data_IF_845317440433
#
_entry.id   IF_845317440433
#
_cell.length_a   1.000
_cell.length_b   1.000
_cell.length_c   1.000
_cell.angle_alpha   90.00
_cell.angle_beta   90.00
_cell.angle_gamma   90.00
#
_symmetry.space_group_name_H-M   'P 1'
#
loop_
_entity.id
_entity.type
_entity.pdbx_description
1 polymer ?
#
# COMPACT_ATOMS: atom_id res chain seq x y z
N UNK A 1 2.17 -18.20 27.47
CA UNK A 1 0.82 -17.04 27.66
C UNK A 1 1.21 -15.79 28.60
N UNK A 2 1.98 -15.78 30.01
CA UNK A 2 1.67 -14.89 30.76
C UNK A 2 2.81 -13.93 30.09
N UNK A 3 3.83 -14.17 29.30
CA UNK A 3 4.83 -13.15 28.86
C UNK A 3 4.00 -12.25 28.00
N UNK A 4 3.47 -12.65 27.27
CA UNK A 4 2.69 -12.15 25.76
C UNK A 4 2.30 -11.01 26.66
N UNK A 5 1.27 -10.99 27.88
CA UNK A 5 0.55 -10.39 28.70
C UNK A 5 1.53 -9.02 29.41
N UNK A 6 3.13 -9.37 29.69
CA UNK A 6 3.83 -8.45 30.11
C UNK A 6 4.14 -7.26 28.50
N UNK A 7 4.07 -7.51 27.52
CA UNK A 7 3.90 -7.08 26.24
C UNK A 7 3.12 -5.75 26.45
N UNK A 8 3.73 -4.38 26.04
CA UNK A 8 2.58 -3.33 25.88
C UNK A 8 1.23 -4.08 24.90
N UNK A 9 0.02 -3.30 25.34
CA UNK A 9 -1.25 -3.59 24.54
C UNK A 9 -0.87 -2.62 23.25
N UNK A 10 -0.46 -1.42 23.35
CA UNK A 10 -0.04 -0.64 22.20
C UNK A 10 1.55 0.19 22.54
N UNK A 11 1.98 0.06 21.24
CA UNK A 11 3.40 0.42 20.62
C UNK A 11 4.10 -0.64 20.82
N UNK A 12 5.40 -0.06 21.41
CA UNK A 12 6.85 -0.77 21.76
C UNK A 12 7.14 -0.68 23.08
N UNK A 13 7.91 -1.14 23.69
CA UNK A 13 8.80 -1.25 25.24
C UNK A 13 10.28 -1.66 24.48
N UNK A 14 10.91 -1.20 25.27
CA UNK A 14 12.75 -1.73 25.41
C UNK A 14 12.32 -3.04 26.20
N UNK A 15 13.39 -4.27 26.17
CA UNK A 15 13.07 -5.50 26.67
C UNK A 15 13.57 -5.16 28.35
N UNK A 16 14.58 -4.22 28.59
CA UNK A 16 14.69 -3.89 29.66
C UNK A 16 13.63 -3.91 30.97
N UNK A 17 12.65 -3.11 30.15
CA UNK A 17 11.44 -2.29 30.90
C UNK A 17 10.33 -3.67 30.94
N UNK A 18 10.80 -4.80 30.26
CA UNK A 18 9.78 -5.85 29.92
C UNK A 18 10.33 -6.77 31.03
N UNK A 19 11.89 -7.35 31.32
CA UNK A 19 12.69 -7.68 32.09
C UNK A 19 12.21 -7.13 33.43
N UNK A 20 12.06 -5.93 34.00
CA UNK A 20 11.65 -5.45 35.29
C UNK A 20 9.94 -5.94 35.72
N UNK A 21 9.19 -5.94 34.63
CA UNK A 21 8.10 -6.45 35.33
C UNK A 21 7.96 -7.87 35.06
N UNK A 22 8.65 -8.56 34.12
CA UNK A 22 8.80 -10.00 34.91
C UNK A 22 9.72 -10.67 36.41
N UNK A 23 10.24 -9.98 36.66
CA UNK A 23 11.00 -9.85 37.66
C UNK A 23 9.83 -9.85 38.99
N UNK A 24 8.97 -9.02 38.86
CA UNK A 24 7.65 -8.27 39.78
C UNK A 24 6.61 -9.70 39.13
N UNK A 25 6.47 -10.12 38.42
CA UNK A 25 5.48 -11.33 37.80
C UNK A 25 6.39 -12.55 38.32
N UNK A 26 6.96 -12.84 39.03
CA UNK A 26 8.38 -14.09 39.27
C UNK A 26 8.05 -14.63 37.93
N UNK A 27 8.96 -14.07 37.00
CA UNK A 27 9.22 -14.87 35.85
C UNK A 27 10.84 -14.63 35.04
N UNK A 28 11.14 -16.07 34.92
CA UNK A 28 12.67 -15.93 35.12
C UNK A 28 13.14 -15.03 33.41
N UNK A 29 14.25 -14.35 33.35
CA UNK A 29 14.87 -13.42 32.56
C UNK A 29 14.55 -14.80 31.26
N UNK A 30 15.62 -15.83 31.16
CA UNK A 30 15.73 -16.76 30.41
C UNK A 30 14.32 -17.09 29.47
N UNK A 31 13.22 -17.97 30.69
CA UNK A 31 11.97 -17.84 29.60
C UNK A 31 11.07 -16.58 28.97
N UNK A 32 11.51 -15.51 29.45
CA UNK A 32 11.14 -14.36 28.94
C UNK A 32 11.82 -13.90 27.18
N UNK A 33 12.82 -13.97 27.41
CA UNK A 33 14.05 -13.51 26.30
C UNK A 33 13.33 -14.63 25.31
N UNK A 34 13.26 -16.14 25.67
CA UNK A 34 13.12 -17.30 25.11
C UNK A 34 11.66 -17.39 24.24
N UNK A 35 10.93 -16.97 24.80
CA UNK A 35 9.77 -16.92 24.70
C UNK A 35 9.23 -15.84 23.29
N UNK A 36 9.95 -14.64 23.66
CA UNK A 36 9.53 -13.40 22.88
C UNK A 36 10.37 -13.65 21.40
N UNK A 37 11.88 -14.23 21.80
CA UNK A 37 11.80 -14.92 20.29
C UNK A 37 11.54 -15.88 20.18
N UNK A 38 10.70 -16.94 20.08
CA UNK A 38 9.74 -18.13 19.62
C UNK A 38 8.90 -17.41 18.86
N UNK A 39 8.46 -16.16 19.67
CA UNK A 39 7.03 -15.69 19.33
C UNK A 39 6.78 -14.62 18.25
N UNK A 40 8.19 -13.81 17.70
CA UNK A 40 8.24 -13.56 16.69
C UNK A 40 8.36 -14.27 15.08
N UNK A 41 8.98 -15.57 15.30
CA UNK A 41 8.49 -15.78 13.68
C UNK A 41 7.17 -16.97 13.82
N UNK A 42 6.25 -16.82 14.58
CA UNK A 42 4.77 -16.59 14.65
C UNK A 42 4.07 -15.30 14.46
N UNK A 43 4.84 -14.67 14.22
CA UNK A 43 3.50 -12.73 13.59
C UNK A 43 3.19 -12.61 14.58
N UNK A 44 3.10 -12.97 16.19
CA UNK A 44 2.65 -12.60 17.25
C UNK A 44 3.45 -11.56 18.04
N UNK A 45 4.83 -11.16 18.15
CA UNK A 45 5.50 -10.32 18.88
C UNK A 45 6.27 -9.54 17.82
N UNK A 46 6.09 -7.97 17.30
CA UNK A 46 6.96 -7.14 16.65
C UNK A 46 7.76 -7.13 17.53
N UNK A 47 9.03 -6.85 16.94
CA UNK A 47 10.28 -7.14 17.98
C UNK A 47 11.73 -5.89 16.19
N UNK A 48 11.99 -5.19 17.00
CA UNK A 48 13.28 -4.18 16.27
C UNK A 48 14.85 -4.02 17.36
N UNK A 49 15.72 -3.57 17.08
CA UNK A 49 16.63 -3.26 17.52
C UNK A 49 17.06 -1.86 17.48
N UNK A 50 16.77 -0.98 18.25
CA UNK A 50 17.50 0.61 18.10
C UNK A 50 17.89 0.90 19.25
N UNK A 51 19.31 2.24 19.02
CA UNK A 51 19.69 2.44 19.96
C UNK A 51 20.17 1.39 20.83
N UNK A 52 20.74 -0.05 20.44
CA UNK A 52 21.32 -0.53 21.62
C UNK A 52 20.50 -1.61 22.05
N UNK A 53 19.22 -1.03 22.18
CA UNK A 53 18.47 -2.03 22.89
C UNK A 53 17.03 -2.67 21.88
N UNK A 54 16.79 -3.74 22.28
CA UNK A 54 15.60 -4.54 21.82
C UNK A 54 14.16 -3.79 22.50
N UNK A 55 13.29 -3.36 21.44
CA UNK A 55 12.12 -2.95 21.39
C UNK A 55 10.97 -4.20 20.99
N UNK A 56 10.16 -4.09 22.29
CA UNK A 56 9.39 -5.42 21.66
C UNK A 56 7.68 -5.21 22.33
N UNK A 57 6.91 -5.52 21.20
CA UNK A 57 5.34 -5.01 21.41
C UNK A 57 4.45 -5.87 20.80
N UNK A 58 3.00 -5.74 20.81
CA UNK A 58 2.16 -7.26 20.48
C UNK A 58 2.14 -6.88 18.79
N UNK A 59 2.14 -7.65 18.27
CA UNK A 59 2.00 -7.35 16.85
C UNK A 59 0.55 -7.16 16.67
N UNK A 60 0.36 -6.30 15.99
CA UNK A 60 -1.47 -5.94 15.36
C UNK A 60 -1.58 -7.29 14.93
N UNK A 61 -3.06 -7.44 15.00
CA UNK A 61 -3.83 -8.40 14.10
C UNK A 61 -3.18 -8.84 12.74
N UNK A 62 -3.25 -7.75 12.26
CA UNK A 62 -3.10 -7.52 10.48
C UNK A 62 -1.61 -7.96 10.56
N UNK A 63 -1.08 -7.68 10.87
CA UNK A 63 0.53 -8.49 10.91
C UNK A 63 0.67 -9.91 11.07
N UNK A 64 -0.15 -10.24 12.05
CA UNK A 64 -0.28 -12.07 12.54
C UNK A 64 -0.85 -12.66 11.39
N UNK A 65 -1.90 -11.80 10.67
CA UNK A 65 -2.37 -12.67 9.17
C UNK A 65 -1.79 -12.27 8.28
N UNK A 66 -0.98 -11.30 7.88
CA UNK A 66 0.38 -10.93 6.58
C UNK A 66 1.20 -11.93 6.83
N UNK A 67 1.39 -12.51 7.81
CA UNK A 67 2.58 -12.96 8.32
C UNK A 67 2.47 -14.68 8.06
N UNK A 68 1.40 -15.30 8.70
CA UNK A 68 0.83 -16.34 8.57
C UNK A 68 0.80 -16.80 6.70
N UNK A 69 0.15 -15.91 6.01
CA UNK A 69 -0.25 -15.69 4.48
C UNK A 69 0.98 -16.26 3.68
N UNK A 70 2.04 -15.78 4.42
CA UNK A 70 3.53 -15.74 3.45
C UNK A 70 4.37 -16.91 4.22
N UNK A 71 3.69 -17.69 5.24
CA UNK A 71 4.99 -18.73 5.28
C UNK A 71 4.63 -20.03 4.66
N UNK A 72 5.73 -20.62 4.65
CA UNK A 72 6.45 -21.81 3.77
C UNK A 72 5.42 -23.08 4.48
N UNK A 73 5.63 -23.25 5.13
CA UNK A 73 5.09 -24.23 6.28
C UNK A 73 4.00 -24.30 6.64
N UNK A 74 3.01 -25.53 6.75
CA UNK A 74 1.33 -25.49 6.57
C UNK A 74 1.10 -25.86 8.18
N UNK A 75 -0.02 -25.07 8.46
CA UNK A 75 0.06 -25.45 10.10
C UNK A 75 -1.76 -25.19 10.31
N UNK A 76 -2.00 -25.34 11.04
CA UNK A 76 -3.82 -25.14 11.47
C UNK A 76 -3.91 -23.59 11.78
N UNK A 77 -3.10 -22.89 12.26
CA UNK A 77 -2.91 -21.09 12.18
C UNK A 77 -2.77 -20.86 11.36
N UNK A 78 -1.74 -21.16 10.30
CA UNK A 78 -1.61 -20.38 9.04
C UNK A 78 -3.46 -20.42 8.42
N UNK A 79 -3.79 -21.83 8.07
CA UNK A 79 -5.39 -22.20 7.74
C UNK A 79 -5.99 -21.04 7.93
N UNK A 80 -6.34 -20.60 9.42
CA UNK A 80 -7.10 -20.01 10.07
C UNK A 80 -6.99 -18.58 9.43
N UNK A 81 -5.58 -18.10 9.54
CA UNK A 81 -5.30 -16.91 9.30
C UNK A 81 -5.51 -16.74 8.04
N UNK A 82 -5.50 -17.64 7.00
CA UNK A 82 -5.59 -17.52 5.68
C UNK A 82 -7.10 -16.98 5.54
N UNK A 83 -8.00 -18.19 6.36
CA UNK A 83 -9.54 -17.67 6.14
C UNK A 83 -10.10 -16.46 6.65
N UNK A 84 -9.49 -15.59 7.37
CA UNK A 84 -9.86 -14.66 8.48
C UNK A 84 -8.52 -13.13 7.31
N UNK A 85 -7.60 -13.46 6.61
CA UNK A 85 -7.04 -12.58 5.96
C UNK A 85 -8.10 -12.50 4.48
N UNK A 86 -8.56 -13.57 3.89
CA UNK A 86 -9.60 -13.42 3.16
C UNK A 86 -10.87 -12.95 3.13
N UNK A 87 -10.92 -12.87 4.59
CA UNK A 87 -12.42 -12.18 4.87
C UNK A 87 -12.21 -10.96 5.10
N UNK A 88 -11.14 -10.28 5.62
CA UNK A 88 -10.90 -8.86 5.83
C UNK A 88 -10.39 -8.15 3.94
N UNK A 89 -10.28 -8.83 3.30
CA UNK A 89 -9.83 -8.39 1.87
C UNK A 89 -11.06 -8.18 0.95
N UNK A 90 -12.32 -9.41 1.02
CA UNK A 90 -13.10 -9.40 0.63
C UNK A 90 -14.14 -8.57 1.61
N UNK A 91 -14.36 -8.20 2.84
CA UNK A 91 -14.82 -7.16 3.60
C UNK A 91 -14.54 -6.20 3.43
N UNK A 92 -13.06 -5.74 3.45
CA UNK A 92 -12.79 -4.34 3.37
C UNK A 92 -13.86 -3.14 3.44
N UNK A 93 -15.06 -3.65 2.42
CA UNK A 93 -16.09 -2.61 2.12
C UNK A 93 -16.62 -2.39 3.16
N UNK A 94 -16.75 -3.10 4.41
CA UNK A 94 -18.09 -2.93 5.67
C UNK A 94 -17.54 -2.27 6.84
N UNK A 95 -16.61 -1.63 6.44
CA UNK A 95 -15.97 -1.42 8.28
C UNK A 95 -14.68 -0.65 8.56
N UNK A 96 -14.41 0.56 7.44
CA UNK A 96 -13.67 1.71 7.40
C UNK A 96 -14.25 3.40 8.09
N UNK A 97 -14.16 2.97 9.47
CA UNK A 97 -15.00 4.57 9.83
C UNK A 97 -14.11 5.59 10.12
N UNK A 98 -13.05 6.02 8.79
CA UNK A 98 -12.36 6.98 8.05
C UNK A 98 -12.86 7.64 6.86
N UNK A 99 -12.37 8.44 6.67
CA UNK A 99 -12.84 9.21 5.07
C UNK A 99 -11.17 9.27 4.63
N UNK A 100 -9.96 9.22 5.44
CA UNK A 100 -9.02 9.34 5.01
C UNK A 100 -8.03 8.39 4.29
N UNK A 101 -7.79 8.14 2.98
CA UNK A 101 -6.82 7.49 3.05
C UNK A 101 -5.55 6.81 2.80
N UNK A 102 -5.33 5.51 3.61
CA UNK A 102 -4.28 5.02 4.06
C UNK A 102 -2.63 5.21 2.67
N UNK A 103 -3.45 4.59 1.46
CA UNK A 103 -2.96 4.74 0.44
C UNK A 103 -2.92 5.58 -0.61
N UNK A 104 -2.38 6.05 -1.36
CA UNK A 104 -2.52 6.64 -2.50
C UNK A 104 -2.13 5.80 -4.18
N UNK A 105 -2.35 5.88 -5.23
CA UNK A 105 -2.27 5.57 -6.28
C UNK A 105 -1.10 6.22 -6.70
N UNK A 106 0.29 6.05 -7.37
CA UNK A 106 0.66 6.33 -8.27
C UNK A 106 0.88 5.71 -9.55
N UNK A 107 0.76 6.92 -10.86
CA UNK A 107 0.97 6.44 -12.45
C UNK A 107 2.24 5.49 -12.68
N UNK A 108 2.15 5.02 -13.92
CA UNK A 108 2.71 4.82 -14.11
C UNK A 108 4.16 5.55 -14.70
N UNK A 109 5.68 5.34 -14.29
CA UNK A 109 6.03 6.42 -14.06
C UNK A 109 6.54 7.33 -15.57
N UNK A 110 6.79 6.01 -16.55
CA UNK A 110 7.10 6.87 -18.08
C UNK A 110 5.82 7.76 -18.62
N UNK A 111 4.34 7.51 -17.88
CA UNK A 111 3.31 8.43 -18.48
C UNK A 111 3.54 9.67 -18.16
N UNK A 112 3.93 9.95 -16.79
CA UNK A 112 4.52 11.49 -16.28
C UNK A 112 5.60 12.18 -17.55
N UNK A 113 6.29 11.35 -17.94
CA UNK A 113 7.67 12.21 -18.51
C UNK A 113 7.16 11.69 -20.11
N UNK A 114 5.96 12.92 -20.57
CA UNK A 114 5.74 12.58 -21.83
C UNK A 114 4.82 14.14 -22.34
N UNK A 115 4.50 14.47 -21.70
CA UNK A 115 3.91 15.84 -21.86
C UNK A 115 4.26 16.58 -23.19
N UNK A 116 3.81 16.95 -24.13
CA UNK A 116 4.05 16.93 -25.87
C UNK A 116 4.95 18.14 -25.80
N UNK A 117 6.04 18.36 -26.48
CA UNK A 117 6.84 19.91 -26.92
C UNK A 117 5.70 21.07 -27.26
N UNK A 118 6.04 21.40 -26.10
CA UNK A 118 5.21 23.35 -26.00
C UNK A 118 5.68 24.37 -27.34
N UNK A 119 4.54 24.47 -27.69
CA UNK A 119 4.29 25.32 -28.39
C UNK A 119 4.22 26.71 -27.59
N UNK A 120 5.43 27.37 -27.77
CA UNK A 120 5.47 28.63 -27.01
C UNK A 120 5.15 29.46 -27.61
N UNK A 121 3.75 30.22 -26.78
CA UNK A 121 2.81 31.32 -26.84
C UNK A 121 3.30 32.25 -26.11
N UNK A 122 4.42 33.47 -26.34
CA UNK A 122 5.20 34.17 -25.71
C UNK A 122 4.26 35.20 -24.66
N UNK A 123 3.65 35.15 -23.19
CA UNK A 123 3.23 35.95 -22.59
C UNK A 123 4.40 35.98 -21.53
N UNK A 124 4.88 37.53 -21.11
CA UNK A 124 6.12 37.53 -20.23
C UNK A 124 5.51 38.09 -19.23
N UNK A 125 5.00 36.48 -18.56
CA UNK A 125 4.63 36.53 -16.83
C UNK A 125 5.15 35.32 -16.31
N UNK A 126 5.60 35.51 -15.36
CA UNK A 126 6.08 34.29 -14.72
C UNK A 126 5.26 33.81 -13.57
N UNK A 127 4.20 32.73 -14.33
CA UNK A 127 3.57 32.17 -13.30
C UNK A 127 3.74 30.97 -12.96
N UNK A 128 4.30 30.92 -11.31
CA UNK A 128 4.85 29.20 -10.63
C UNK A 128 3.73 28.13 -11.50
N UNK A 129 3.89 27.16 -12.20
CA UNK A 129 3.51 26.21 -12.89
C UNK A 129 3.05 25.30 -12.30
N UNK A 130 1.40 25.05 -11.73
CA UNK A 130 1.24 24.13 -10.61
C UNK A 130 1.33 23.21 -11.50
N UNK A 131 1.86 22.73 -12.71
CA UNK A 131 1.52 21.64 -13.41
C UNK A 131 2.64 21.28 -13.09
N UNK A 132 3.60 21.16 -12.60
CA UNK A 132 5.15 20.91 -12.16
C UNK A 132 4.63 19.30 -11.54
N UNK A 133 5.82 18.23 -12.35
CA UNK A 133 5.64 16.69 -11.92
C UNK A 133 6.72 16.92 -10.41
N UNK A 134 6.08 16.13 -9.52
CA UNK A 134 6.75 16.24 -8.42
C UNK A 134 7.59 15.03 -8.26
N UNK A 135 8.67 15.14 -7.15
CA UNK A 135 9.17 14.10 -6.70
C UNK A 135 8.20 12.85 -5.98
N UNK A 136 7.54 13.00 -5.39
CA UNK A 136 6.43 12.61 -4.56
C UNK A 136 5.77 12.01 -6.11
N UNK A 137 5.45 12.17 -7.09
CA UNK A 137 4.66 11.71 -8.13
C UNK A 137 5.61 10.69 -8.84
N UNK A 138 7.04 10.36 -8.75
CA UNK A 138 8.07 9.94 -9.58
C UNK A 138 8.56 8.73 -8.64
N UNK A 139 8.28 7.49 -8.82
CA UNK A 139 8.63 6.44 -8.19
C UNK A 139 9.86 5.87 -7.53
N UNK A 140 10.58 6.31 -8.94
CA UNK A 140 12.08 6.14 -9.13
C UNK A 140 12.97 7.13 -8.09
N UNK A 141 12.30 8.48 -8.02
CA UNK A 141 13.03 8.85 -7.38
C UNK A 141 12.37 9.21 -5.50
N UNK A 142 11.02 8.34 -5.54
CA UNK A 142 10.82 8.35 -4.17
C UNK A 142 11.96 7.21 -3.33
N UNK A 143 11.54 5.84 -4.15
CA UNK A 143 12.79 5.02 -3.48
C UNK A 143 14.63 4.98 -3.72
N UNK A 144 14.67 6.49 -4.38
CA UNK A 144 16.11 6.68 -4.57
C UNK A 144 16.88 7.08 -3.26
N UNK A 145 15.65 7.93 -2.73
CA UNK A 145 15.82 8.46 -1.25
C UNK A 145 15.97 7.37 0.15
N UNK A 146 15.27 6.41 -0.33
CA UNK A 146 15.66 5.05 0.86
C UNK A 146 16.92 4.45 0.72
N UNK A 147 17.12 4.51 2.31
CA UNK A 147 18.68 3.69 2.63
C UNK A 147 18.46 2.34 2.45
N UNK A 148 17.33 1.87 2.48
CA UNK A 148 17.12 0.23 3.06
C UNK A 148 15.81 -0.03 2.29
N UNK A 149 15.85 -0.60 1.29
CA UNK A 149 14.41 -1.35 0.58
C UNK A 149 14.06 -2.97 0.72
N UNK A 150 13.45 -3.22 1.54
CA UNK A 150 12.82 -4.70 1.45
C UNK A 150 11.77 -5.07 0.91
N UNK A 151 11.69 -6.08 0.36
CA UNK A 151 10.43 -6.76 -0.78
C UNK A 151 10.18 -8.02 0.06
N UNK A 152 8.69 -8.50 -0.07
CA UNK A 152 8.41 -9.57 0.59
C UNK A 152 7.34 -9.71 -0.64
N UNK A 153 6.52 -11.30 -0.79
CA UNK A 153 5.40 -11.84 -1.05
C UNK A 153 4.31 -10.80 -0.56
N UNK A 154 3.46 -10.74 -1.74
CA UNK A 154 1.68 -10.22 -2.28
C UNK A 154 1.21 -10.17 -1.00
N UNK A 155 0.75 -10.41 0.54
CA UNK A 155 0.03 -10.97 1.22
C UNK A 155 -1.74 -11.33 0.62
N UNK A 156 -1.97 -10.33 0.03
CA UNK A 156 -2.86 -10.36 -0.32
C UNK A 156 -3.19 -11.64 -1.63
N UNK A 157 -2.05 -11.74 -2.87
CA UNK A 157 -2.14 -12.53 -3.63
C UNK A 157 -1.68 -13.69 -3.01
N UNK A 158 -0.68 -13.87 -2.15
CA UNK A 158 -0.13 -15.47 -1.65
C UNK A 158 -1.67 -15.65 -0.70
N UNK A 159 -2.53 -14.98 -0.11
CA UNK A 159 -3.66 -15.30 0.35
C UNK A 159 -4.98 -15.94 -0.65
N UNK A 160 -5.08 -15.42 -1.94
CA UNK A 160 -5.65 -16.09 -2.80
C UNK A 160 -5.51 -17.22 -2.90
N UNK A 161 -4.03 -17.57 -3.35
CA UNK A 161 -2.96 -18.61 -3.95
C UNK A 161 -3.27 -19.50 -3.31
N UNK A 162 -3.69 -19.38 -1.34
CA UNK A 162 -3.73 -20.53 -0.63
C UNK A 162 -4.85 -21.40 -0.70
N UNK A 163 -5.83 -19.92 -1.31
CA UNK A 163 -7.37 -20.92 -1.12
C UNK A 163 -7.29 -21.29 -2.94
N UNK A 164 -6.25 -21.37 -3.47
CA UNK A 164 -6.93 -21.89 -4.88
C UNK A 164 -7.47 -21.05 -6.01
N UNK A 165 -7.48 -19.54 -5.43
CA UNK A 165 -7.97 -18.30 -6.46
C UNK A 165 -6.88 -17.66 -6.84
N UNK A 166 -5.88 -18.15 -7.12
CA UNK A 166 -4.50 -17.30 -7.34
C UNK A 166 -4.67 -16.65 -9.23
N UNK A 167 -4.10 -15.91 -9.08
CA UNK A 167 -4.88 -14.93 -10.57
C UNK A 167 -2.79 -14.98 -11.11
N UNK A 168 -2.02 -15.64 -10.80
CA UNK A 168 -0.89 -16.16 -11.34
C UNK A 168 0.20 -14.78 -11.72
N UNK A 169 -0.15 -13.39 -11.02
CA UNK A 169 0.79 -12.51 -10.99
C UNK A 169 1.84 -12.65 -9.81
N UNK A 170 3.24 -12.23 -10.08
CA UNK A 170 4.14 -12.64 -9.42
C UNK A 170 4.23 -11.75 -7.91
N UNK A 171 4.94 -12.84 -6.91
CA UNK A 171 3.98 -12.44 -5.42
C UNK A 171 4.79 -11.81 -4.66
N UNK A 172 6.16 -11.51 -5.42
CA UNK A 172 7.18 -10.58 -4.49
C UNK A 172 7.52 -9.08 -4.96
N UNK A 173 6.28 -8.67 -4.53
CA UNK A 173 6.33 -7.17 -5.04
C UNK A 173 5.39 -6.35 -4.09
N UNK A 174 5.53 -6.84 -2.45
CA UNK A 174 4.91 -5.42 -1.46
C UNK A 174 6.57 -5.39 -1.08
N UNK A 175 6.62 -3.63 -0.98
CA UNK A 175 7.88 -3.17 -0.43
C UNK A 175 7.36 -2.34 0.50
N UNK A 176 8.53 -2.30 1.66
CA UNK A 176 8.38 -2.20 2.88
C UNK A 176 9.84 -0.94 2.90
N UNK A 177 9.87 0.75 3.67
CA UNK A 177 10.71 1.28 3.92
C UNK A 177 10.49 0.91 5.12
N UNK A 178 12.06 2.25 5.60
CA UNK A 178 11.74 3.06 6.88
C UNK A 178 11.68 1.95 8.22
N UNK A 179 10.86 2.60 9.11
CA UNK A 179 10.26 1.85 10.64
C UNK A 179 9.95 0.58 10.52
N UNK A 180 9.21 0.07 9.09
CA UNK A 180 8.84 -1.41 8.83
C UNK A 180 9.77 -2.58 8.19
N UNK A 181 10.56 -1.54 8.26
CA UNK A 181 12.05 -2.24 7.28
C UNK A 181 12.14 -3.09 8.30
N UNK A 182 13.05 -2.55 9.82
CA UNK A 182 13.32 -3.62 10.87
C UNK A 182 12.30 -4.75 11.50
N UNK A 183 11.37 -4.47 11.00
CA UNK A 183 10.41 -5.55 11.74
C UNK A 183 10.42 -6.59 10.49
N UNK A 184 10.43 -6.46 9.51
CA UNK A 184 10.13 -6.85 8.54
C UNK A 184 11.36 -7.89 8.29
N UNK A 185 12.55 -7.47 8.32
CA UNK A 185 13.62 -8.17 8.34
C UNK A 185 14.10 -9.02 9.13
N UNK A 186 13.42 -8.94 10.51
CA UNK A 186 13.44 -9.72 11.67
C UNK A 186 12.50 -10.97 12.14
N UNK A 187 11.60 -10.68 10.52
CA UNK A 187 10.51 -11.65 11.22
C UNK A 187 10.82 -12.71 9.95
N UNK A 188 11.90 -12.97 8.88
CA UNK A 188 12.28 -13.81 8.12
C UNK A 188 11.83 -14.15 6.67
N UNK A 189 10.63 -13.39 6.19
CA UNK A 189 10.06 -13.16 5.42
C UNK A 189 10.06 -12.59 3.86
N UNK A 190 10.74 -11.50 4.49
CA UNK A 190 11.44 -10.36 3.60
C UNK A 190 12.68 -9.97 3.40
N UNK A 191 12.53 -10.01 1.76
CA UNK A 191 14.52 -9.84 1.50
C UNK A 191 15.16 -8.24 1.55
N UNK A 192 16.29 -7.76 2.01
CA UNK A 192 16.70 -6.89 1.46
C UNK A 192 16.85 -7.03 -0.13
N UNK A 193 16.69 -5.53 -0.98
CA UNK A 193 17.26 -5.31 -2.36
C UNK A 193 18.02 -3.88 -2.80
N UNK A 194 18.32 -4.12 -4.04
CA UNK A 194 19.07 -2.36 -3.84
C UNK A 194 18.40 -1.68 -5.12
N UNK A 195 18.30 -0.53 -5.23
CA UNK A 195 17.49 0.04 -6.11
C UNK A 195 17.10 -0.14 -7.34
N UNK A 196 18.70 -0.96 -8.02
CA UNK A 196 18.13 -1.23 -9.60
C UNK A 196 17.32 -2.29 -9.76
N UNK A 197 17.26 -3.60 -8.46
CA UNK A 197 16.15 -4.93 -8.43
C UNK A 197 14.98 -3.96 -8.17
N UNK A 198 14.66 -3.07 -6.97
CA UNK A 198 13.24 -2.21 -6.79
C UNK A 198 12.70 -2.03 -8.50
N UNK A 199 13.56 -1.55 -8.85
CA UNK A 199 12.79 -0.46 -10.20
C UNK A 199 12.23 -1.69 -11.15
N UNK A 200 13.24 -2.68 -11.52
CA UNK A 200 12.91 -4.17 -11.92
C UNK A 200 11.67 -4.53 -11.48
N UNK A 201 11.54 -4.45 -10.97
CA UNK A 201 10.18 -5.44 -10.07
C UNK A 201 8.91 -4.46 -10.66
N UNK A 202 9.09 -3.22 -10.61
CA UNK A 202 8.20 -2.46 -10.21
C UNK A 202 7.81 -2.40 -12.09
N UNK A 203 8.62 -2.09 -13.11
CA UNK A 203 8.79 -2.20 -14.23
C UNK A 203 8.38 -3.82 -14.44
N UNK A 204 8.39 -4.34 -14.30
CA UNK A 204 7.82 -5.79 -14.67
C UNK A 204 5.97 -5.94 -13.87
N UNK A 205 5.68 -5.44 -12.30
CA UNK A 205 4.49 -5.31 -12.35
C UNK A 205 3.63 -3.91 -13.43
N UNK A 206 4.96 -2.94 -13.88
CA UNK A 206 3.62 -2.05 -14.45
C UNK A 206 3.34 -2.54 -15.91
N UNK A 207 4.28 -3.99 -16.48
CA UNK A 207 4.30 -4.57 -17.91
C UNK A 207 3.03 -5.59 -17.61
N UNK A 208 3.07 -6.02 -16.48
CA UNK A 208 1.42 -7.17 -15.84
C UNK A 208 0.29 -6.05 -15.66
N UNK A 209 -0.20 -5.07 -15.74
CA UNK A 209 -1.08 -3.85 -15.59
C UNK A 209 -1.33 -3.84 -13.80
N UNK A 210 -0.37 -3.98 -13.00
CA UNK A 210 -0.24 -3.65 -11.25
C UNK A 210 -0.62 -2.82 -11.23
N UNK A 211 -0.85 -1.52 -10.06
CA UNK A 211 -1.04 -0.19 -10.19
C UNK A 211 -0.36 -0.77 -8.59
N UNK A 212 0.62 0.67 -8.72
CA UNK A 212 1.99 1.24 -7.82
C UNK A 212 0.12 2.21 -6.51
N UNK A 213 0.72 1.64 -5.36
CA UNK A 213 -0.33 2.00 -4.16
C UNK A 213 1.13 2.30 -2.99
N UNK A 214 1.16 3.73 -2.54
CA UNK A 214 2.19 4.04 -1.69
C UNK A 214 1.58 4.33 -0.83
N UNK A 215 2.26 4.62 0.79
CA UNK A 215 1.53 5.24 1.79
C UNK A 215 1.17 6.82 1.54
N UNK A 216 0.05 7.29 1.88
CA UNK A 216 -0.24 9.14 1.47
C UNK A 216 0.67 9.59 2.34
N UNK A 217 1.57 9.60 2.14
CA UNK A 217 2.35 10.47 2.45
C UNK A 217 3.84 11.02 1.32
N UNK A 218 4.44 12.49 1.58
CA UNK A 218 5.75 12.76 1.41
C UNK A 218 6.71 12.33 1.37
N UNK A 219 6.60 12.24 3.00
CA UNK A 219 7.64 12.41 4.09
C UNK A 219 8.46 11.09 3.74
N UNK A 220 8.95 9.75 4.45
CA UNK A 220 9.87 8.62 4.38
C UNK A 220 8.57 7.71 4.57
N UNK A 221 8.23 7.02 3.42
CA UNK A 221 7.38 6.14 2.59
C UNK A 221 7.40 4.91 3.89
N UNK A 222 6.23 4.55 3.69
CA UNK A 222 6.55 2.72 5.00
C UNK A 222 6.66 1.62 3.90
N UNK A 223 5.78 1.91 2.75
CA UNK A 223 4.76 1.25 2.00
C UNK A 223 4.90 1.33 0.58
N UNK A 224 5.57 0.10 -0.18
CA UNK A 224 4.82 0.47 -1.47
C UNK A 224 4.13 -1.11 -2.29
N UNK A 225 3.52 -0.80 -3.05
CA UNK A 225 2.17 -2.33 -3.10
C UNK A 225 2.28 -1.84 -4.49
N UNK A 226 2.00 -3.33 -5.70
CA UNK A 226 1.92 -3.82 -6.55
C UNK A 226 0.77 -4.51 -6.82
N UNK A 227 -0.50 -3.94 -6.91
CA UNK A 227 -2.26 -4.72 -6.53
C UNK A 227 -2.70 -4.65 -7.91
N UNK A 228 -3.67 -5.55 -7.67
CA UNK A 228 -4.70 -5.82 -8.59
C UNK A 228 -5.90 -6.13 -8.39
N UNK A 229 -6.82 -5.61 -9.03
CA UNK A 229 -8.39 -6.07 -8.39
C UNK A 229 -8.54 -7.90 -8.17
N UNK A 230 -7.83 -8.49 -8.85
CA UNK A 230 -8.25 -9.87 -8.30
C UNK A 230 -7.98 -10.53 -6.77
N UNK A 231 -7.21 -9.50 -6.09
CA UNK A 231 -6.45 -10.52 -4.58
C UNK A 231 -6.73 -9.44 -3.84
N UNK A 232 -6.49 -7.51 -4.14
CA UNK A 232 -5.42 -6.97 -3.31
C UNK A 232 -7.38 -5.94 -2.78
N UNK A 233 -7.40 -6.17 -1.36
CA UNK A 233 -8.45 -5.39 -0.29
C UNK A 233 -8.60 -3.82 -0.90
N UNK A 234 -7.62 -3.32 -1.08
CA UNK A 234 -7.68 -2.02 -1.50
C UNK A 234 -7.92 -1.05 -2.70
N UNK A 235 -7.76 -2.15 -3.90
CA UNK A 235 -8.26 -1.82 -5.39
C UNK A 235 -9.93 -2.87 -5.37
N UNK A 236 -9.80 -3.58 -4.44
CA UNK A 236 -11.60 -4.19 -4.77
C UNK A 236 -12.30 -3.16 -4.23
N UNK A 237 -12.10 -2.30 -2.91
CA UNK A 237 -12.88 -1.38 -2.28
C UNK A 237 -12.72 0.20 -3.02
N UNK A 238 -11.43 0.58 -3.85
CA UNK A 238 -11.59 1.43 -4.87
C UNK A 238 -12.41 1.10 -6.12
N UNK A 239 -12.51 -0.24 -6.59
CA UNK A 239 -13.21 -0.52 -7.88
C UNK A 239 -15.12 -0.56 -7.27
N UNK A 240 -15.22 -1.05 -6.25
CA UNK A 240 -16.58 -0.83 -5.43
C UNK A 240 -16.91 1.33 -4.61
N UNK A 241 -16.38 1.51 -5.32
CA UNK A 241 -16.09 3.20 -4.85
C UNK A 241 -15.75 3.75 -4.29
N UNK A 242 -15.09 2.59 -3.04
CA UNK A 242 -14.55 3.25 -1.87
C UNK A 242 -13.44 4.57 -1.88
N UNK A 243 -13.23 5.33 -1.44
CA UNK A 243 -12.22 6.48 -1.31
C UNK A 243 -11.59 6.45 -0.24
N UNK A 244 -11.49 5.73 1.13
CA UNK A 244 -11.00 6.08 2.19
C UNK A 244 -10.23 5.29 2.58
N UNK A 245 -9.67 4.02 1.62
CA UNK A 245 -8.76 3.25 1.76
C UNK A 245 -7.26 3.22 0.67
N UNK A 246 -7.77 3.63 -0.85
CA UNK A 246 -6.71 4.80 -1.15
C UNK A 246 -7.05 5.58 -2.30
N UNK A 247 -5.97 6.74 -2.12
CA UNK A 247 -6.41 7.82 -2.80
C UNK A 247 -6.12 7.92 -4.44
N UNK A 248 -7.06 8.70 -5.18
CA UNK A 248 -6.36 8.37 -6.77
C UNK A 248 -5.14 9.78 -6.20
N UNK A 249 -4.32 9.36 -7.85
CA UNK A 249 -3.47 10.15 -7.98
C UNK A 249 -3.39 11.58 -8.12
N UNK A 250 -2.47 12.51 -8.05
CA UNK A 250 -2.53 13.94 -8.55
C UNK A 250 -2.34 14.01 -10.24
N UNK A 251 -2.68 13.02 -10.84
CA UNK A 251 -2.97 12.94 -12.14
C UNK A 251 -4.24 11.91 -12.46
N UNK A 252 -4.90 12.45 -13.45
CA UNK A 252 -6.31 12.19 -14.23
C UNK A 252 -5.94 11.59 -15.76
N UNK A 253 -6.18 10.56 -16.33
CA UNK A 253 -6.21 10.30 -17.77
C UNK A 253 -6.55 11.41 -18.55
N UNK A 254 -6.50 11.77 -19.60
CA UNK A 254 -6.85 12.56 -20.74
C UNK A 254 -6.89 11.84 -21.90
N UNK A 255 -8.13 12.43 -22.89
CA UNK A 255 -8.05 11.67 -24.33
C UNK A 255 -8.12 12.72 -25.23
N UNK A 256 -7.33 12.87 -26.40
CA UNK A 256 -7.54 13.11 -27.41
C UNK A 256 -8.31 12.28 -28.51
N UNK A 257 -9.64 12.87 -28.58
CA UNK A 257 -10.53 11.79 -29.68
C UNK A 257 -10.13 11.56 -30.83
N UNK A 258 -9.26 12.90 -31.44
CA UNK A 258 -8.64 12.97 -33.18
C UNK A 258 -8.17 11.56 -32.96
N UNK A 259 -7.31 11.32 -32.57
CA UNK A 259 -6.16 9.83 -32.58
C UNK A 259 -6.32 8.85 -32.56
N UNK A 260 -7.90 8.86 -31.45
CA UNK A 260 -8.13 7.52 -31.09
C UNK A 260 -8.99 6.79 -31.78
N UNK A 261 -8.49 5.26 -31.82
CA UNK A 261 -8.67 4.07 -33.27
C UNK A 261 -10.23 3.19 -32.60
N UNK A 262 -10.99 3.59 -31.03
CA UNK A 262 -11.12 3.03 -30.34
C UNK A 262 -10.86 1.78 -30.32
N UNK A 263 -9.89 1.28 -30.29
CA UNK A 263 -9.63 -0.26 -30.37
C UNK A 263 -9.92 -0.89 -29.09
N UNK A 264 -9.98 -0.54 -28.19
CA UNK A 264 -10.34 -1.12 -26.99
C UNK A 264 -9.47 -1.35 -25.99
N UNK A 265 -8.19 -1.49 -26.24
CA UNK A 265 -7.11 -2.13 -25.34
C UNK A 265 -7.02 -1.48 -23.69
N UNK A 266 -7.09 -0.32 -24.06
CA UNK A 266 -7.37 0.21 -22.72
C UNK A 266 -8.23 0.06 -21.32
N UNK A 267 -9.33 -0.63 -21.78
CA UNK A 267 -10.10 -1.38 -21.00
C UNK A 267 -9.82 -2.16 -20.57
N UNK A 268 -9.13 -2.84 -21.13
CA UNK A 268 -8.21 -4.15 -20.67
C UNK A 268 -7.72 -4.25 -19.69
N UNK A 269 -6.74 -3.04 -19.51
CA UNK A 269 -5.86 -3.08 -18.65
C UNK A 269 -6.85 -1.68 -17.35
N UNK A 270 -7.83 -1.58 -17.46
CA UNK A 270 -8.16 -0.90 -16.31
C UNK A 270 -9.09 -0.99 -14.98
N UNK A 271 -8.04 -1.12 -14.13
CA UNK A 271 -8.32 -1.45 -12.61
C UNK A 271 -9.54 -1.04 -12.19
N UNK A 272 -10.54 -0.36 -12.59
CA UNK A 272 -11.07 0.32 -12.11
C UNK A 272 -12.96 0.38 -12.66
N UNK A 273 -12.75 -0.34 -14.00
CA UNK A 273 -13.73 0.06 -15.03
C UNK A 273 -14.71 1.36 -15.43
N UNK A 274 -13.26 2.40 -15.36
CA UNK A 274 -13.98 3.84 -16.07
C UNK A 274 -13.40 4.09 -17.16
N UNK A 275 -13.92 3.22 -17.98
CA UNK A 275 -13.51 3.03 -19.30
C UNK A 275 -14.60 2.22 -20.36
N UNK A 276 -15.28 2.60 -21.29
CA UNK A 276 -16.31 1.32 -21.93
C UNK A 276 -15.94 2.20 -23.13
N UNK A 277 -16.58 1.64 -24.45
CA UNK A 277 -16.65 1.88 -25.88
C UNK A 277 -18.45 2.15 -25.59
N UNK A 278 -19.37 3.27 -26.28
CA UNK A 278 -20.43 4.07 -25.85
C UNK A 278 -20.35 4.35 -27.16
N UNK A 279 -21.55 3.91 -28.39
CA UNK A 279 -21.93 4.59 -30.00
C UNK A 279 -20.61 5.07 -30.90
N UNK A 280 -19.72 3.71 -30.26
CA UNK A 280 -18.64 3.71 -31.28
C UNK A 280 -17.67 4.91 -30.79
N UNK A 281 -17.54 5.04 -29.79
CA UNK A 281 -16.74 6.23 -28.89
C UNK A 281 -15.94 5.63 -28.04
N UNK A 282 -14.91 6.15 -27.10
CA UNK A 282 -14.52 6.07 -26.21
C UNK A 282 -14.98 7.06 -25.18
N UNK A 283 -15.43 6.59 -23.94
CA UNK A 283 -16.10 7.03 -22.53
C UNK A 283 -14.99 6.71 -21.17
N UNK A 284 -14.72 7.93 -20.92
CA UNK A 284 -14.24 7.73 -19.33
C UNK A 284 -14.81 8.65 -18.33
N UNK A 285 -15.07 7.48 -17.22
CA UNK A 285 -15.68 8.48 -16.10
C UNK A 285 -14.65 8.43 -15.32
N UNK A 286 -14.06 10.36 -15.58
CA UNK A 286 -12.68 10.52 -15.10
C UNK A 286 -13.46 11.07 -13.14
N UNK A 287 -14.64 10.75 -12.86
CA UNK A 287 -14.66 10.93 -11.26
C UNK A 287 -14.47 9.68 -10.56
N UNK A 288 -14.53 8.53 -11.21
CA UNK A 288 -13.51 6.85 -11.27
C UNK A 288 -12.53 6.59 -11.50
N UNK A 289 -11.97 7.71 -12.27
CA UNK A 289 -10.57 7.36 -12.68
C UNK A 289 -9.13 7.39 -11.60
N UNK A 290 -8.82 6.96 -11.62
CA UNK A 290 -7.51 6.62 -9.85
C UNK A 290 -6.32 7.28 -10.41
N UNK A 291 -6.37 7.54 -11.66
CA UNK A 291 -4.89 8.29 -12.22
C UNK A 291 -3.77 6.86 -12.41
N UNK A 292 -4.04 6.05 -12.61
CA UNK A 292 -3.02 4.64 -12.44
C UNK A 292 -1.90 4.96 -13.73
N UNK A 293 -2.35 5.46 -14.66
CA UNK A 293 -1.56 6.08 -16.16
C UNK A 293 -1.63 4.33 -16.76
N UNK A 294 -1.95 2.83 -16.27
CA UNK A 294 -2.31 2.01 -16.81
C UNK A 294 -2.92 1.70 -18.54
N UNK A 295 -3.62 2.73 -18.71
CA UNK A 295 -4.30 3.26 -19.86
C UNK A 295 -3.36 3.67 -20.83
N UNK A 296 -2.57 4.75 -20.23
CA UNK A 296 -1.63 5.39 -21.24
C UNK A 296 -0.70 4.68 -21.51
N UNK A 297 0.08 3.90 -20.61
CA UNK A 297 1.37 3.21 -21.05
C UNK A 297 0.95 2.06 -22.31
N UNK A 298 -0.87 1.71 -22.29
CA UNK A 298 -0.62 0.39 -23.31
C UNK A 298 -1.84 1.06 -24.09
N UNK A 299 -1.51 2.13 -24.64
CA UNK A 299 -2.29 3.17 -25.85
C UNK A 299 -1.08 3.03 -27.04
N UNK A 300 -1.64 2.13 -27.95
CA UNK A 300 -0.58 2.26 -29.03
C UNK A 300 -0.35 3.91 -29.98
N UNK A 301 -2.07 4.18 -29.84
CA UNK A 301 -1.78 5.28 -30.92
C UNK A 301 -1.54 6.44 -30.06
N UNK A 302 -1.19 6.69 -28.91
CA UNK A 302 -0.71 7.74 -27.90
C UNK A 302 -1.95 8.71 -27.50
N UNK A 303 -3.14 8.57 -27.81
CA UNK A 303 -4.37 8.91 -27.60
C UNK A 303 -4.53 9.71 -26.15
N UNK A 304 -4.34 8.80 -25.30
CA UNK A 304 -4.26 8.79 -23.98
C UNK A 304 -2.93 9.07 -23.51
N UNK A 305 -3.14 10.57 -22.51
CA UNK A 305 -2.14 10.88 -21.86
C UNK A 305 -2.59 11.56 -20.23
N UNK A 306 -1.70 11.78 -19.68
CA UNK A 306 -2.00 11.88 -18.21
C UNK A 306 -1.77 13.42 -17.92
N UNK A 307 -3.20 14.43 -17.11
CA UNK A 307 -2.97 15.70 -16.77
C UNK A 307 -3.22 15.73 -15.21
N UNK A 308 -2.69 16.84 -14.88
CA UNK A 308 -2.84 16.65 -13.34
C UNK A 308 -4.26 17.63 -13.16
N UNK A 309 -4.55 16.49 -11.74
CA UNK A 309 -6.34 17.25 -11.40
C UNK A 309 -5.82 18.89 -10.97
N UNK A 310 -7.37 19.20 -11.27
CA UNK A 310 -7.78 20.70 -11.06
C UNK A 310 -7.69 21.10 -9.48
N UNK A 311 -7.89 19.93 -8.68
CA UNK A 311 -8.06 19.63 -7.28
C UNK A 311 -7.14 18.27 -7.10
N UNK A 312 -6.20 18.35 -6.69
CA UNK A 312 -4.71 17.22 -6.41
C UNK A 312 -5.31 16.70 -5.05
N UNK A 313 -5.59 15.48 -5.01
CA UNK A 313 -5.96 14.51 -3.66
C UNK A 313 -4.80 14.85 -2.80
N UNK A 314 -5.41 15.29 -1.04
CA UNK A 314 -4.30 15.62 -0.13
C UNK A 314 -3.24 14.32 0.21
N UNK A 315 -2.04 14.96 -0.03
CA UNK A 315 -0.80 14.06 0.68
C UNK A 315 -0.84 14.57 1.85
N UNK A 316 -0.12 13.85 2.78
CA UNK A 316 0.14 14.36 4.20
C UNK A 316 1.91 14.22 4.94
N UNK A 317 2.33 15.03 5.44
CA UNK A 317 3.46 15.43 5.32
C UNK A 317 4.48 13.98 5.95
N UNK A 318 3.68 12.99 6.86
CA UNK A 318 4.70 12.21 6.95
C UNK A 318 4.00 11.02 7.61
N UNK A 319 4.05 9.87 8.18
CA UNK A 319 3.16 8.39 8.42
C UNK A 319 2.58 8.79 9.54
N UNK A 320 3.42 9.44 10.66
CA UNK A 320 2.15 9.65 11.90
C UNK A 320 1.42 10.85 11.74
N UNK A 321 1.41 11.74 10.74
CA UNK A 321 0.49 12.58 11.13
C UNK A 321 -1.04 11.98 10.22
N UNK A 322 -0.47 11.11 9.05
CA UNK A 322 -1.75 10.46 8.22
C UNK A 322 -2.45 9.22 9.11
N UNK A 323 -1.59 8.57 10.22
CA UNK A 323 -2.26 7.88 11.22
C UNK A 323 -2.52 8.17 12.06
N UNK A 324 -2.25 9.21 12.40
CA UNK A 324 -3.15 9.93 13.62
C UNK A 324 -4.54 10.85 13.20
N UNK A 325 -4.23 11.13 12.26
CA UNK A 325 -6.14 11.48 11.38
C UNK A 325 -6.35 10.35 11.12
N UNK A 326 -6.30 8.94 10.41
CA UNK A 326 -6.67 7.84 10.61
C UNK A 326 -7.30 7.50 11.82
N UNK A 327 -6.62 7.29 12.89
CA UNK A 327 -7.36 6.69 14.50
C UNK A 327 -7.98 7.23 14.80
N UNK A 328 -8.03 9.08 14.40
CA UNK A 328 -8.63 10.30 15.17
C UNK A 328 -10.17 9.72 14.72
N UNK A 329 -10.11 10.10 12.98
CA UNK A 329 -11.80 9.51 12.74
C UNK A 329 -12.36 8.54 12.87
N UNK A 330 -11.56 7.30 13.13
CA UNK A 330 -12.18 5.87 13.19
C UNK A 330 -12.29 5.96 15.03
N UNK A 331 -11.86 6.44 15.46
CA UNK A 331 -12.42 6.46 17.02
C UNK A 331 -13.57 7.62 17.20
N UNK A 332 -13.83 8.61 16.65
CA UNK A 332 -15.06 9.46 16.37
C UNK A 332 -16.16 9.02 15.83
N UNK A 333 -15.69 7.71 14.53
CA UNK A 333 -16.64 6.85 13.99
C UNK A 333 -17.46 6.03 14.86
N UNK A 334 -16.54 4.91 15.71
CA UNK A 334 -17.07 4.55 16.89
C UNK A 334 -17.38 4.70 17.41
N UNK A 335 -17.50 5.64 17.94
CA UNK A 335 -18.23 7.11 19.50
C UNK A 335 -19.53 6.90 18.82
N UNK A 336 -19.91 7.53 17.57
CA UNK A 336 -20.64 8.20 16.68
C UNK A 336 -21.89 6.37 16.65
N UNK A 337 -21.24 5.26 15.88
CA UNK A 337 -21.93 4.12 15.96
C UNK A 337 -22.37 3.95 17.32
N UNK A 338 -21.61 4.02 17.96
CA UNK A 338 -22.17 3.30 19.76
C UNK A 338 -23.04 3.95 20.11
N UNK A 339 -23.85 5.50 19.84
CA UNK A 339 -24.18 6.82 20.50
C UNK A 339 -25.59 6.67 19.55
N UNK A 340 -25.61 6.46 18.51
CA UNK A 340 -26.31 7.18 17.18
C UNK A 340 -27.08 5.42 16.51
N UNK A 341 -26.55 4.59 17.08
CA UNK A 341 -26.60 3.04 16.38
C UNK A 341 -26.89 2.60 14.62
N UNK A 342 -25.74 3.66 14.02
CA UNK A 342 -25.73 3.38 12.94
C UNK A 342 -24.25 3.42 12.31
#
# INVERSE_FOLDING_TARGET
MRIFFLLPFMGMAPIEKLEKKAVGAKIALDDLHETILRLIPEGVVDSYVEGGSRLCGRAPIIALLEFQVRLIEDSPMRRVCTKIMNAFIEGVTDVNPTKTPCYRVLPVEATLTGLREEKEIPVNMVVPDPREILPIDVISEMIKREDLIVVADCYCRSTKELLGEGCGHPLETCFYFNKLVKIKLESGYARQIDYEEAIRILRDCEEQGLVHNVSNCDGAIETLCNCCTCSCAVMRAIQRGQKNVGGPSRFVVALDEESCTYCGLCLDVCNVDNIAIADGKLVIDFANCIGSGQCVSHCPEGSLYMILREDPPKVFSDNDVLFRRINMEAMIGLAMKKVFGR
#
